data_IF_202325010735
#
_entry.id   IF_202325010735
#
_cell.length_a   1.000
_cell.length_b   1.000
_cell.length_c   1.000
_cell.angle_alpha   90.00
_cell.angle_beta   90.00
_cell.angle_gamma   90.00
#
_symmetry.space_group_name_H-M   'P 1'
#
loop_
_entity.id
_entity.type
_entity.pdbx_description
1 polymer ?
#
# COMPACT_ATOMS: atom_id res chain seq x y z
N UNK A 1 3.04 26.30 -13.75
CA UNK A 1 2.12 27.35 -14.68
C UNK A 1 0.89 27.51 -14.76
N UNK A 2 0.57 28.88 -15.02
CA UNK A 2 -0.69 29.50 -15.03
C UNK A 2 -1.55 29.17 -15.82
N UNK A 3 -2.79 28.31 -15.37
CA UNK A 3 -4.00 27.99 -16.26
C UNK A 3 -3.48 26.65 -17.10
N UNK A 4 -2.70 26.25 -16.99
CA UNK A 4 -2.27 24.66 -16.79
C UNK A 4 -2.81 23.86 -15.67
N UNK A 5 -4.05 23.40 -16.12
CA UNK A 5 -5.16 22.90 -15.35
C UNK A 5 -4.76 21.23 -15.26
N UNK A 6 -5.47 20.03 -14.39
CA UNK A 6 -5.07 18.79 -14.49
C UNK A 6 -4.98 17.97 -15.65
N UNK A 7 -6.14 18.05 -16.39
CA UNK A 7 -6.78 17.85 -17.67
C UNK A 7 -5.60 17.88 -18.67
N UNK A 8 -4.88 18.71 -18.74
CA UNK A 8 -3.58 18.98 -20.06
C UNK A 8 -2.38 18.62 -19.42
N UNK A 9 -2.08 18.68 -18.13
CA UNK A 9 -0.92 18.09 -18.09
C UNK A 9 -1.58 16.20 -17.44
N UNK A 10 -2.35 16.14 -17.60
CA UNK A 10 -2.23 14.57 -17.89
C UNK A 10 -2.40 14.03 -18.84
N UNK A 11 -3.22 15.06 -20.26
CA UNK A 11 -3.00 15.17 -21.62
C UNK A 11 -1.17 14.71 -22.44
N UNK A 12 -0.54 15.58 -21.75
CA UNK A 12 1.29 15.91 -22.03
C UNK A 12 2.04 14.67 -20.91
N UNK A 13 1.23 13.97 -19.83
CA UNK A 13 2.15 13.24 -19.16
C UNK A 13 1.54 11.93 -20.24
N UNK A 14 0.46 11.98 -20.95
CA UNK A 14 -0.26 10.26 -21.97
C UNK A 14 1.07 10.63 -23.33
N UNK A 15 1.31 11.89 -23.31
CA UNK A 15 1.77 11.99 -24.35
C UNK A 15 3.55 11.25 -24.52
N UNK A 16 3.61 11.74 -22.97
CA UNK A 16 5.04 10.74 -23.00
C UNK A 16 6.31 11.96 -22.09
N UNK A 17 5.47 13.15 -22.42
CA UNK A 17 6.20 14.42 -21.29
C UNK A 17 7.26 14.27 -20.50
N UNK A 18 6.32 13.51 -19.72
CA UNK A 18 6.79 13.18 -17.65
C UNK A 18 8.11 11.71 -17.93
N UNK A 19 7.99 11.35 -19.15
CA UNK A 19 8.85 10.15 -19.22
C UNK A 19 10.35 10.82 -20.17
N UNK A 20 9.85 11.19 -21.04
CA UNK A 20 11.17 12.13 -21.55
C UNK A 20 11.70 13.10 -20.47
N UNK A 21 10.87 13.50 -19.63
CA UNK A 21 11.49 14.58 -18.76
C UNK A 21 12.44 13.63 -17.68
N UNK A 22 11.96 12.68 -17.04
CA UNK A 22 12.99 11.53 -16.56
C UNK A 22 13.67 10.67 -17.26
N UNK A 23 13.48 10.76 -18.15
CA UNK A 23 15.02 10.15 -19.27
C UNK A 23 16.05 10.93 -19.27
N UNK A 24 16.21 12.32 -19.49
CA UNK A 24 16.83 13.44 -19.31
C UNK A 24 17.35 13.60 -18.19
N UNK A 25 16.71 13.45 -16.90
CA UNK A 25 17.45 13.84 -15.78
C UNK A 25 18.32 12.25 -15.20
N UNK A 26 17.74 11.31 -15.97
CA UNK A 26 18.61 10.57 -15.69
C UNK A 26 20.14 10.29 -16.48
N UNK A 27 19.86 10.75 -17.80
CA UNK A 27 20.65 10.26 -18.34
C UNK A 27 21.62 11.48 -19.02
N UNK A 28 21.31 12.74 -18.55
CA UNK A 28 22.88 13.88 -19.00
C UNK A 28 22.19 14.81 -17.25
N UNK A 29 24.10 15.76 -17.00
CA UNK A 29 23.75 16.18 -16.52
C UNK A 29 24.59 17.74 -16.88
N UNK A 30 24.19 18.79 -15.52
CA UNK A 30 24.98 20.11 -16.14
C UNK A 30 24.58 20.45 -17.54
N UNK A 31 25.54 21.00 -18.48
CA UNK A 31 24.77 21.95 -19.72
C UNK A 31 24.49 20.93 -20.52
N UNK A 32 24.38 20.19 -21.10
CA UNK A 32 24.36 18.92 -21.77
C UNK A 32 22.56 18.73 -21.19
N UNK A 33 22.28 18.24 -20.08
CA UNK A 33 20.86 18.77 -19.20
C UNK A 33 20.31 19.92 -19.68
N UNK A 34 20.55 21.06 -20.06
CA UNK A 34 20.27 22.17 -19.80
C UNK A 34 19.38 22.11 -21.36
N UNK A 35 20.65 21.84 -22.41
CA UNK A 35 20.42 22.09 -23.79
C UNK A 35 19.23 20.86 -23.80
N UNK A 36 19.34 19.28 -23.55
CA UNK A 36 17.90 18.40 -23.21
C UNK A 36 16.65 19.06 -23.40
N UNK A 37 16.85 19.59 -22.15
CA UNK A 37 15.62 20.66 -21.40
C UNK A 37 15.05 21.63 -22.04
N UNK A 38 15.59 22.45 -22.82
CA UNK A 38 15.22 23.29 -23.63
C UNK A 38 14.63 22.73 -24.86
N UNK A 39 14.93 21.31 -25.47
CA UNK A 39 14.55 20.71 -26.36
C UNK A 39 12.79 19.93 -26.20
N UNK A 40 13.00 19.48 -24.85
CA UNK A 40 11.97 19.11 -24.14
C UNK A 40 11.01 20.42 -23.80
N UNK A 41 11.36 21.30 -23.74
CA UNK A 41 10.34 22.35 -23.67
C UNK A 41 9.36 22.85 -24.68
N UNK A 42 10.47 22.90 -25.61
CA UNK A 42 9.84 23.12 -27.15
C UNK A 42 9.16 21.89 -27.53
N UNK A 43 9.32 20.75 -27.32
CA UNK A 43 8.67 19.38 -27.53
C UNK A 43 7.06 20.29 -26.99
N UNK A 44 7.17 20.21 -25.73
CA UNK A 44 5.71 20.87 -24.99
C UNK A 44 5.18 22.13 -25.76
N UNK A 45 5.33 22.70 -25.92
CA UNK A 45 5.01 24.32 -26.35
C UNK A 45 4.52 23.91 -28.19
N UNK A 46 5.28 22.85 -29.17
CA UNK A 46 4.72 22.57 -30.17
C UNK A 46 3.86 21.46 -30.27
N UNK A 47 3.05 20.54 -28.83
CA UNK A 47 2.27 19.71 -28.93
C UNK A 47 1.21 20.82 -28.20
N UNK A 48 1.42 21.94 -27.66
CA UNK A 48 0.49 22.65 -27.26
C UNK A 48 -0.21 23.69 -28.04
N UNK A 49 0.94 23.74 -28.85
CA UNK A 49 0.40 24.77 -30.06
C UNK A 49 -0.79 23.65 -31.35
N UNK A 50 -0.05 22.71 -31.56
CA UNK A 50 -0.14 22.19 -33.01
C UNK A 50 -1.14 20.53 -32.57
N UNK A 51 -1.31 20.26 -30.80
CA UNK A 51 -2.42 19.20 -31.09
C UNK A 51 -1.49 18.02 -32.30
N UNK A 52 -0.57 17.80 -32.47
CA UNK A 52 -0.32 16.82 -33.00
C UNK A 52 -0.72 15.42 -32.83
N UNK A 53 -0.19 14.98 -31.87
CA UNK A 53 -0.61 13.89 -31.09
C UNK A 53 -1.74 13.51 -30.72
N UNK A 54 -2.78 14.88 -30.82
CA UNK A 54 -4.36 14.38 -30.35
C UNK A 54 -4.29 14.09 -29.01
N UNK A 55 -4.15 14.11 -28.01
CA UNK A 55 -3.96 13.43 -26.85
C UNK A 55 -4.66 14.81 -26.03
N UNK A 56 -4.58 16.30 -26.37
CA UNK A 56 -5.02 17.34 -26.05
C UNK A 56 -6.68 17.42 -26.45
N UNK A 57 -7.60 17.87 -25.58
CA UNK A 57 -8.92 18.02 -26.56
C UNK A 57 -8.96 19.27 -27.60
N UNK A 58 -8.18 20.09 -27.18
CA UNK A 58 -7.70 21.37 -27.98
C UNK A 58 -6.88 22.11 -28.00
N UNK A 59 -5.82 22.69 -29.33
CA UNK A 59 -4.81 23.22 -29.09
C UNK A 59 -4.79 25.06 -27.87
N UNK A 60 -3.74 24.91 -27.35
CA UNK A 60 -3.57 25.89 -26.33
C UNK A 60 -2.48 26.61 -26.72
N UNK A 61 -2.32 27.53 -27.57
CA UNK A 61 -1.27 28.16 -28.18
C UNK A 61 -0.33 29.16 -26.97
N UNK A 62 -1.94 30.16 -26.40
CA UNK A 62 -1.22 30.60 -25.31
C UNK A 62 -0.84 30.32 -24.28
N UNK A 63 -1.16 29.11 -23.80
CA UNK A 63 -0.67 28.41 -22.84
C UNK A 63 1.14 27.93 -23.34
N UNK A 64 1.33 27.42 -24.54
CA UNK A 64 2.43 27.22 -25.19
C UNK A 64 3.60 28.46 -24.70
N UNK A 65 3.29 29.48 -24.80
CA UNK A 65 3.84 31.04 -24.81
C UNK A 65 4.18 31.70 -23.34
N UNK A 66 3.28 31.06 -22.37
CA UNK A 66 3.30 31.47 -21.29
C UNK A 66 3.52 30.01 -20.28
N UNK A 67 4.42 29.29 -21.19
CA UNK A 67 5.69 28.20 -20.71
C UNK A 67 7.08 29.06 -20.66
N UNK A 68 7.46 29.26 -19.14
CA UNK A 68 9.17 30.16 -18.73
C UNK A 68 10.10 28.79 -19.24
N UNK A 69 11.17 29.88 -19.70
CA UNK A 69 12.06 29.07 -19.86
C UNK A 69 12.80 28.40 -18.81
N UNK A 70 12.63 28.95 -17.33
CA UNK A 70 12.84 28.32 -15.68
C UNK A 70 12.29 27.04 -15.53
N UNK A 71 11.22 26.96 -16.20
CA UNK A 71 10.28 25.46 -15.98
C UNK A 71 11.03 23.99 -16.82
N UNK A 72 11.12 23.02 -16.32
CA UNK A 72 10.59 22.83 -14.56
C UNK A 72 11.47 23.42 -13.78
N UNK A 73 10.89 23.70 -12.59
CA UNK A 73 11.57 23.89 -11.38
C UNK A 73 12.44 22.79 -11.16
N UNK A 74 13.76 23.00 -11.09
CA UNK A 74 14.90 21.68 -10.82
C UNK A 74 14.65 21.11 -9.00
N UNK A 75 14.44 22.22 -8.31
CA UNK A 75 14.42 22.00 -6.66
C UNK A 75 13.30 21.08 -6.80
N UNK A 76 11.87 21.18 -7.32
CA UNK A 76 10.66 20.50 -7.32
C UNK A 76 10.75 19.33 -7.69
N UNK A 77 11.60 19.21 -8.84
CA UNK A 77 11.53 17.58 -9.50
C UNK A 77 12.34 16.78 -8.75
N UNK A 78 13.40 17.58 -8.60
CA UNK A 78 14.23 16.68 -7.47
C UNK A 78 13.31 16.09 -5.78
N UNK A 79 12.61 16.96 -5.35
CA UNK A 79 11.73 16.21 -4.57
C UNK A 79 11.15 15.40 -4.59
N UNK A 80 10.91 14.90 -6.12
CA UNK A 80 9.73 13.50 -6.65
C UNK A 80 10.89 12.76 -6.88
N UNK A 81 11.82 12.88 -7.56
CA UNK A 81 12.42 11.91 -7.97
C UNK A 81 13.36 11.30 -7.05
N UNK A 82 14.42 12.23 -6.16
CA UNK A 82 15.37 11.69 -5.17
C UNK A 82 14.67 12.29 -3.91
N UNK A 83 13.58 12.02 -3.44
CA UNK A 83 12.93 12.06 -2.48
C UNK A 83 13.30 11.58 -0.90
N UNK A 84 13.23 12.50 0.15
CA UNK A 84 14.13 12.36 1.22
C UNK A 84 12.71 11.17 1.64
N UNK A 85 13.70 10.13 1.92
CA UNK A 85 12.54 9.54 2.38
C UNK A 85 14.04 8.56 4.05
N UNK A 86 12.99 7.80 5.05
CA UNK A 86 13.95 7.05 6.21
C UNK A 86 14.95 6.20 5.49
N UNK A 87 15.06 5.51 4.26
CA UNK A 87 15.77 5.11 3.52
C UNK A 87 16.55 5.89 2.56
N UNK A 88 16.75 6.78 2.97
CA UNK A 88 17.35 7.87 2.03
C UNK A 88 19.32 7.53 2.53
N UNK A 89 20.16 8.00 1.19
CA UNK A 89 21.57 6.87 2.36
C UNK A 89 22.22 8.08 3.25
N UNK A 90 22.16 9.08 3.15
CA UNK A 90 22.23 10.03 3.97
C UNK A 90 21.57 9.83 5.83
N UNK A 91 20.64 9.08 5.94
CA UNK A 91 20.17 8.19 7.33
C UNK A 91 20.46 6.98 7.67
N UNK A 92 21.44 6.28 6.74
CA UNK A 92 21.91 4.89 7.15
C UNK A 92 21.32 3.94 7.30
N UNK A 93 20.11 4.33 6.92
CA UNK A 93 18.33 3.64 7.12
C UNK A 93 18.43 2.14 6.02
N UNK A 94 18.66 0.85 6.59
CA UNK A 94 18.62 -0.08 5.50
C UNK A 94 16.86 -0.29 5.46
N UNK A 95 16.72 -0.39 4.36
CA UNK A 95 15.12 -1.01 4.06
C UNK A 95 14.73 -2.37 5.31
N UNK A 96 13.63 -2.11 6.33
CA UNK A 96 13.08 -2.92 7.02
C UNK A 96 13.02 -4.51 6.29
N UNK A 97 14.39 -5.74 7.04
CA UNK A 97 13.94 -6.59 6.13
C UNK A 97 12.63 -7.21 6.55
N UNK A 98 11.96 -7.44 5.03
CA UNK A 98 10.13 -7.17 4.83
C UNK A 98 9.96 -9.27 5.86
N UNK A 99 11.22 -10.03 5.03
CA UNK A 99 11.41 -11.37 5.86
C UNK A 99 10.69 -11.66 7.33
N UNK A 100 11.28 -10.77 8.16
CA UNK A 100 11.11 -10.67 9.33
C UNK A 100 9.46 -10.36 10.13
N UNK A 101 8.79 -9.98 8.79
CA UNK A 101 7.22 -9.52 9.25
C UNK A 101 6.42 -10.79 9.14
N UNK A 102 6.69 -11.71 10.10
CA UNK A 102 5.90 -12.57 10.46
C UNK A 102 4.74 -12.87 11.02
N UNK A 103 3.79 -13.71 10.82
CA UNK A 103 2.45 -13.21 12.12
C UNK A 103 2.85 -13.35 13.21
N UNK A 104 2.66 -12.21 14.24
CA UNK A 104 2.92 -12.64 15.21
C UNK A 104 1.53 -12.83 16.06
N UNK A 105 1.82 -13.76 16.74
CA UNK A 105 0.58 -13.74 17.69
C UNK A 105 -0.09 -12.59 18.17
N UNK A 106 -1.16 -12.31 19.01
CA UNK A 106 -2.15 -11.83 19.48
C UNK A 106 -1.93 -11.75 20.89
N UNK A 107 -0.86 -11.24 21.85
CA UNK A 107 -1.37 -11.14 23.77
C UNK A 107 -2.49 -10.83 24.06
N UNK A 108 -3.86 -11.97 23.79
CA UNK A 108 -4.53 -11.65 24.57
C UNK A 108 -4.88 -11.08 25.77
N UNK A 109 -4.44 -11.26 26.72
CA UNK A 109 -4.12 -10.61 28.32
C UNK A 109 -4.43 -8.83 28.07
N UNK A 110 -2.81 -8.21 27.28
CA UNK A 110 -2.96 -6.87 27.33
C UNK A 110 -4.10 -6.54 26.51
N UNK A 111 -4.45 -7.28 25.45
CA UNK A 111 -5.63 -7.04 24.38
C UNK A 111 -6.82 -6.62 25.34
N UNK A 112 -7.06 -7.67 26.35
CA UNK A 112 -8.05 -7.47 27.49
C UNK A 112 -7.97 -6.32 28.40
N UNK A 113 -6.81 -6.14 28.78
CA UNK A 113 -6.41 -5.06 29.72
C UNK A 113 -6.56 -4.06 28.81
N UNK A 114 -6.55 -3.54 27.54
CA UNK A 114 -6.85 -2.35 26.65
C UNK A 114 -7.89 -1.92 26.65
N UNK A 115 -8.78 -3.15 26.45
CA UNK A 115 -10.21 -3.22 26.16
C UNK A 115 -10.67 -2.68 27.51
N UNK A 116 -10.84 -3.52 28.86
CA UNK A 116 -11.29 -2.86 29.55
C UNK A 116 -11.16 -1.24 30.28
N UNK A 117 -9.31 -1.09 30.00
CA UNK A 117 -9.11 0.35 30.17
C UNK A 117 -9.73 1.83 29.22
N UNK A 118 -9.74 1.23 28.17
CA UNK A 118 -9.69 2.29 26.91
C UNK A 118 -11.19 2.18 26.50
N UNK A 119 -12.09 1.06 26.45
CA UNK A 119 -13.13 0.63 25.64
C UNK A 119 -14.16 0.64 26.35
N UNK A 120 -14.21 0.28 28.01
CA UNK A 120 -15.28 0.54 29.01
C UNK A 120 -15.71 -0.88 28.70
N UNK A 121 -15.08 -1.80 28.42
CA UNK A 121 -15.26 -3.57 28.35
C UNK A 121 -15.27 -4.26 30.11
N UNK A 122 -15.93 -3.72 30.67
CA UNK A 122 -15.19 -3.66 32.21
C UNK A 122 -15.82 -4.95 32.79
N UNK A 123 -16.75 -5.81 32.33
CA UNK A 123 -17.93 -7.11 32.61
C UNK A 123 -17.11 -7.86 31.98
N UNK A 124 -16.81 -8.94 32.29
CA UNK A 124 -16.03 -10.10 31.71
C UNK A 124 -17.21 -10.62 30.68
N UNK A 125 -18.55 -10.81 30.85
CA UNK A 125 -19.54 -10.96 29.96
C UNK A 125 -19.30 -10.12 28.29
N UNK A 126 -19.23 -9.09 28.62
CA UNK A 126 -19.07 -7.81 27.73
C UNK A 126 -18.21 -8.34 27.02
N UNK A 127 -16.90 -8.35 27.66
CA UNK A 127 -15.43 -8.43 27.28
C UNK A 127 -15.71 -10.08 25.97
N UNK A 128 -16.26 -11.12 26.75
CA UNK A 128 -16.28 -12.04 26.38
C UNK A 128 -17.06 -12.35 24.83
N UNK A 129 -18.68 -11.30 25.07
CA UNK A 129 -18.96 -11.29 23.68
C UNK A 129 -18.35 -11.18 22.74
N UNK A 130 -17.62 -9.90 23.16
CA UNK A 130 -17.08 -8.91 22.02
C UNK A 130 -15.83 -9.97 21.55
N UNK A 131 -15.24 -10.67 22.33
CA UNK A 131 -13.78 -11.23 21.88
C UNK A 131 -14.75 -12.15 20.71
N UNK A 132 -15.30 -12.88 21.22
CA UNK A 132 -16.04 -13.95 19.98
C UNK A 132 -16.85 -13.76 19.00
N UNK A 133 -17.07 -12.27 18.69
CA UNK A 133 -17.92 -12.24 18.00
C UNK A 133 -16.59 -11.38 16.75
N UNK A 134 -15.73 -10.51 17.62
CA UNK A 134 -14.49 -9.60 16.57
C UNK A 134 -13.12 -10.16 17.03
N UNK A 135 -12.45 -10.71 17.86
CA UNK A 135 -11.08 -10.92 18.08
C UNK A 135 -11.04 -12.69 17.62
N UNK A 136 -11.72 -13.34 18.24
CA UNK A 136 -11.63 -14.88 18.12
C UNK A 136 -11.56 -15.08 16.47
N UNK A 137 -12.13 -14.77 15.56
CA UNK A 137 -12.12 -14.99 14.11
C UNK A 137 -10.45 -14.66 13.65
N UNK A 138 -10.05 -13.02 13.96
CA UNK A 138 -8.60 -13.03 13.85
C UNK A 138 -7.79 -13.77 14.57
N UNK A 139 -7.92 -13.91 15.37
CA UNK A 139 -7.23 -15.05 16.10
C UNK A 139 -6.49 -16.05 15.65
N UNK A 140 -7.83 -17.01 15.60
CA UNK A 140 -7.88 -18.30 14.55
C UNK A 140 -7.13 -18.27 13.52
N UNK A 141 -7.41 -17.21 12.72
CA UNK A 141 -6.48 -16.99 11.28
C UNK A 141 -4.99 -16.68 11.47
N UNK A 142 -5.11 -15.94 12.04
CA UNK A 142 -3.06 -15.54 12.75
C UNK A 142 -2.17 -17.03 12.99
N UNK A 143 -3.38 -17.90 14.22
CA UNK A 143 -3.17 -19.10 14.34
C UNK A 143 -2.48 -19.98 13.44
N UNK A 144 -3.43 -20.53 12.81
CA UNK A 144 -3.44 -20.95 11.19
C UNK A 144 -2.57 -20.51 9.91
N UNK A 145 -2.16 -19.52 10.01
CA UNK A 145 -1.58 -18.89 9.00
C UNK A 145 0.27 -18.86 9.36
N UNK A 146 0.20 -19.28 11.11
CA UNK A 146 1.48 -19.15 11.71
C UNK A 146 2.32 -20.40 11.22
N UNK A 147 4.13 -20.02 10.99
CA UNK A 147 4.76 -21.52 10.69
C UNK A 147 4.75 -22.45 11.72
N UNK A 148 4.57 -21.96 13.08
CA UNK A 148 4.80 -22.77 14.42
C UNK A 148 3.80 -23.87 14.87
N UNK A 149 2.66 -23.57 13.83
CA UNK A 149 1.62 -24.28 14.55
C UNK A 149 1.68 -25.80 14.03
N UNK A 150 1.39 -26.66 15.23
CA UNK A 150 1.73 -27.96 15.54
C UNK A 150 0.49 -28.62 15.40
N UNK A 151 -0.38 -29.38 14.53
CA UNK A 151 -1.26 -29.88 14.33
C UNK A 151 -1.21 -31.58 15.43
N UNK A 152 -1.62 -31.46 16.91
CA UNK A 152 -1.73 -32.64 17.67
C UNK A 152 -2.87 -34.14 17.30
N UNK A 153 -2.24 -35.41 16.29
CA UNK A 153 -3.23 -35.77 16.08
C UNK A 153 -4.48 -36.65 16.66
N UNK A 154 -3.83 -36.58 18.28
CA UNK A 154 -4.38 -37.27 19.46
C UNK A 154 -5.47 -36.74 19.83
N UNK A 155 -5.21 -35.46 19.84
CA UNK A 155 -5.82 -34.04 20.53
C UNK A 155 -7.02 -33.90 19.73
N UNK A 156 -6.66 -33.94 18.46
CA UNK A 156 -7.32 -33.45 17.34
C UNK A 156 -7.07 -31.48 17.49
N UNK A 157 -6.17 -30.76 17.98
CA UNK A 157 -5.78 -29.70 18.49
C UNK A 157 -4.86 -29.29 17.44
N UNK A 158 -5.03 -27.91 17.09
CA UNK A 158 -3.47 -26.66 16.94
C UNK A 158 -3.26 -26.45 17.93
N UNK A 159 -1.99 -26.40 18.22
CA UNK A 159 -1.42 -25.72 19.54
C UNK A 159 -0.11 -25.03 18.50
N UNK A 160 0.26 -24.07 19.30
CA UNK A 160 1.06 -23.09 19.57
C UNK A 160 1.78 -22.38 20.09
N UNK A 161 3.17 -22.50 20.13
CA UNK A 161 4.44 -21.74 20.81
C UNK A 161 3.74 -20.90 21.91
N UNK A 162 3.02 -19.90 21.65
CA UNK A 162 3.27 -18.95 22.34
C UNK A 162 1.35 -18.49 22.66
N UNK A 163 0.40 -19.61 22.04
CA UNK A 163 -0.64 -18.93 23.07
C UNK A 163 -1.20 -20.52 23.31
N UNK A 164 -1.08 -21.08 24.64
CA UNK A 164 -2.09 -22.00 25.18
C UNK A 164 -3.38 -22.41 24.83
N UNK A 165 -3.64 -22.37 23.58
CA UNK A 165 -5.10 -21.98 23.39
C UNK A 165 -5.37 -23.26 21.97
N UNK A 166 -5.99 -23.79 22.41
CA UNK A 166 -6.40 -25.47 21.90
C UNK A 166 -7.06 -24.98 20.78
N UNK A 167 -7.22 -25.06 19.39
CA UNK A 167 -8.28 -25.40 18.65
C UNK A 167 -8.74 -26.59 18.65
N UNK A 168 -10.34 -27.07 19.16
CA UNK A 168 -10.77 -27.81 19.72
C UNK A 168 -10.93 -28.76 17.90
N UNK A 169 -11.39 -28.31 17.16
CA UNK A 169 -12.18 -28.87 16.04
C UNK A 169 -12.25 -28.18 14.84
N UNK A 170 -11.78 -28.78 13.53
CA UNK A 170 -12.33 -28.07 12.43
C UNK A 170 -13.68 -29.52 11.94
N UNK A 171 -14.68 -27.96 11.41
CA UNK A 171 -15.90 -29.26 10.61
C UNK A 171 -16.04 -28.50 9.19
N UNK A 172 -15.65 -28.98 8.18
CA UNK A 172 -15.79 -28.91 7.15
C UNK A 172 -16.86 -28.89 6.24
N UNK A 173 -17.61 -27.34 6.18
CA UNK A 173 -18.48 -27.47 5.12
C UNK A 173 -18.57 -26.68 4.09
N UNK A 174 -18.55 -27.32 2.80
CA UNK A 174 -18.71 -26.39 1.55
C UNK A 174 -20.09 -26.00 1.56
N UNK A 175 -20.15 -24.66 1.36
CA UNK A 175 -21.45 -23.80 1.07
C UNK A 175 -21.10 -23.21 -0.38
N UNK A 176 -20.84 -23.42 -1.35
CA UNK A 176 -20.74 -22.33 -2.57
C UNK A 176 -21.40 -20.99 -2.16
N UNK A 177 -20.93 -19.76 -1.80
CA UNK A 177 -22.04 -18.39 -1.60
C UNK A 177 -22.31 -18.10 -3.19
N UNK A 178 -23.25 -17.77 -3.43
CA UNK A 178 -23.72 -17.25 -4.72
C UNK A 178 -23.71 -15.86 -4.84
N UNK A 179 -22.11 -15.51 -4.91
CA UNK A 179 -22.05 -13.90 -5.00
C UNK A 179 -20.17 -13.68 -5.00
N UNK A 180 -19.58 -14.68 -4.14
CA UNK A 180 -18.14 -14.08 -4.55
C UNK A 180 -17.11 -14.75 -5.66
N UNK A 181 -16.10 -14.20 -6.27
CA UNK A 181 -15.05 -15.11 -7.09
C UNK A 181 -14.27 -15.78 -6.64
N UNK A 182 -15.05 -17.40 -6.68
CA UNK A 182 -14.29 -18.03 -6.90
C UNK A 182 -12.53 -18.33 -5.99
N UNK A 183 -13.13 -17.79 -4.34
CA UNK A 183 -12.34 -18.45 -3.33
C UNK A 183 -13.20 -19.93 -2.61
N UNK A 184 -12.88 -21.05 -2.24
CA UNK A 184 -12.85 -21.95 -2.18
C UNK A 184 -13.11 -21.21 -0.38
N UNK A 185 -14.46 -21.43 -0.13
CA UNK A 185 -13.98 -21.05 1.39
C UNK A 185 -15.09 -22.34 2.15
N UNK A 186 -13.91 -22.39 3.04
CA UNK A 186 -14.58 -23.68 4.54
C UNK A 186 -15.19 -22.85 5.20
N UNK A 187 -15.90 -23.37 5.91
CA UNK A 187 -16.41 -22.91 7.38
C UNK A 187 -15.43 -23.78 8.69
N UNK A 188 -14.68 -22.81 9.39
CA UNK A 188 -14.24 -23.35 10.41
C UNK A 188 -14.84 -23.33 11.47
N UNK A 189 -15.20 -24.09 12.19
CA UNK A 189 -15.89 -24.05 13.41
C UNK A 189 -14.78 -24.18 14.74
N UNK A 190 -14.49 -22.81 15.38
CA UNK A 190 -13.01 -23.22 16.09
C UNK A 190 -13.46 -23.20 17.64
N UNK A 191 -13.27 -23.92 18.61
CA UNK A 191 -13.49 -24.04 19.61
C UNK A 191 -12.03 -23.33 20.42
N UNK A 192 -11.74 -22.25 21.60
CA UNK A 192 -10.51 -22.04 22.50
C UNK A 192 -10.97 -22.45 24.03
N UNK A 193 -10.12 -23.27 24.62
CA UNK A 193 -10.34 -23.59 26.03
C UNK A 193 -9.98 -22.78 26.70
N UNK A 194 -10.36 -21.66 27.66
CA UNK A 194 -10.25 -21.10 28.69
C UNK A 194 -9.85 -19.68 28.46
N UNK A 195 -11.70 -18.88 27.81
CA UNK A 195 -11.07 -17.19 28.18
C UNK A 195 -12.54 -17.03 29.68
#
# INVERSE_FOLDING_TARGET
IPKCGAKIADALAKHGAGRDLRQILISFAGVLRDQHLAAWRNGIRTELQTNSSGFLARCHPKLAEDIPNSFPDMCVVDLYINSLTSWSPQFLGNPPDVALWVPREPVIHEISTFCREHLGWNTPDVLNKRFFSVLWPGVAFRMISSRHVMYNRTTKTFVTPSTNERLVKIVKQSSPDKGTPTLDMMRIRISFRNF
#
